data_IF_905633519923
#
_entry.id   IF_905633519923
#
_cell.length_a   1.000
_cell.length_b   1.000
_cell.length_c   1.000
_cell.angle_alpha   90.00
_cell.angle_beta   90.00
_cell.angle_gamma   90.00
#
_symmetry.space_group_name_H-M   'P 1'
#
loop_
_entity.id
_entity.type
_entity.pdbx_description
1 polymer ?
#
# COMPACT_ATOMS: atom_id res chain seq x y z
N UNK A 1 -17.94 1.52 16.80
CA UNK A 1 -17.00 1.52 17.39
C UNK A 1 -15.90 0.46 16.91
N UNK A 2 -16.21 -0.70 17.58
CA UNK A 2 -15.38 -2.28 17.24
C UNK A 2 -15.06 -2.23 15.90
N UNK A 3 -16.67 -2.41 14.51
CA UNK A 3 -16.50 -2.61 13.59
C UNK A 3 -15.57 -1.25 12.65
N UNK A 4 -15.69 -0.40 13.02
CA UNK A 4 -14.24 1.10 12.84
C UNK A 4 -13.15 0.64 12.99
N UNK A 5 -12.12 0.30 13.97
CA UNK A 5 -11.40 -0.45 14.32
C UNK A 5 -11.16 -2.15 13.47
N UNK A 6 -11.61 -2.46 13.23
CA UNK A 6 -11.78 -3.97 12.64
C UNK A 6 -11.37 -3.80 11.17
N UNK A 7 -12.23 -2.55 10.58
CA UNK A 7 -12.53 -2.19 9.02
C UNK A 7 -10.95 -1.30 9.21
N UNK A 8 -10.59 -0.57 9.50
CA UNK A 8 -9.41 0.37 10.00
C UNK A 8 -8.24 -1.04 9.72
N UNK A 9 -8.25 -2.14 10.45
CA UNK A 9 -7.05 -2.77 10.47
C UNK A 9 -6.37 -3.43 9.50
N UNK A 10 -8.32 -4.55 8.68
CA UNK A 10 -8.38 -5.06 7.66
C UNK A 10 -7.68 -3.91 6.73
N UNK A 11 -8.10 -2.93 6.43
CA UNK A 11 -7.34 -1.56 5.36
C UNK A 11 -5.64 -1.81 5.55
N UNK A 12 -5.51 -1.43 6.67
CA UNK A 12 -4.01 -1.38 7.51
C UNK A 12 -3.12 -2.75 6.96
N UNK A 13 -3.61 -4.18 7.07
CA UNK A 13 -3.07 -5.25 6.39
C UNK A 13 -3.01 -5.36 5.09
N UNK A 14 -4.44 -5.31 4.42
CA UNK A 14 -4.13 -5.10 3.13
C UNK A 14 -3.32 -4.26 2.59
N UNK A 15 -2.77 -2.96 3.30
CA UNK A 15 -2.07 -2.26 2.74
C UNK A 15 -0.24 -2.84 3.22
N UNK A 16 0.05 -2.94 3.85
CA UNK A 16 1.20 -3.83 4.55
C UNK A 16 1.55 -5.05 3.47
N UNK A 17 0.42 -5.82 2.81
CA UNK A 17 0.52 -6.64 1.87
C UNK A 17 0.87 -6.43 0.53
N UNK A 18 0.22 -5.05 0.27
CA UNK A 18 0.84 -4.26 -0.92
C UNK A 18 2.38 -2.99 -1.04
N UNK A 19 2.41 -3.02 0.74
CA UNK A 19 3.79 -2.61 1.32
C UNK A 19 5.00 -3.08 0.77
N UNK A 20 4.35 -4.06 1.16
CA UNK A 20 5.97 -5.26 1.27
C UNK A 20 6.39 -6.01 -0.47
N UNK A 21 5.16 -6.09 -0.97
CA UNK A 21 5.01 -6.19 -2.34
C UNK A 21 5.75 -5.41 -2.84
N UNK A 22 5.22 -4.05 -2.94
CA UNK A 22 6.30 -2.62 -2.95
C UNK A 22 7.86 -2.50 -2.45
N UNK A 23 8.10 -3.21 -1.95
CA UNK A 23 9.21 -3.07 -1.33
C UNK A 23 10.32 -4.43 -2.01
N UNK A 24 9.27 -5.49 -2.31
CA UNK A 24 10.47 -6.78 -2.88
C UNK A 24 10.44 -6.44 -4.07
N UNK A 25 9.78 -5.24 -4.83
CA UNK A 25 9.66 -4.69 -6.72
C UNK A 25 10.96 -3.52 -6.38
N UNK A 26 11.24 -2.78 -5.10
CA UNK A 26 12.62 -1.52 -5.17
C UNK A 26 13.52 -2.93 -4.98
N UNK A 27 13.54 -3.61 -4.34
CA UNK A 27 15.08 -4.46 -4.15
C UNK A 27 15.10 -5.27 -5.31
N UNK A 28 14.28 -5.86 -5.82
CA UNK A 28 14.71 -6.19 -7.59
C UNK A 28 14.93 -5.27 -8.61
N UNK A 29 14.50 -4.03 -8.38
CA UNK A 29 15.25 -3.08 -9.22
C UNK A 29 16.33 -1.99 -8.84
N UNK A 30 16.70 -2.24 -7.33
CA UNK A 30 17.97 -2.12 -6.94
C UNK A 30 19.41 -3.60 -7.72
N UNK A 31 18.68 -4.51 -7.98
CA UNK A 31 19.52 -5.59 -8.09
C UNK A 31 19.57 -5.57 -9.77
N UNK A 32 18.10 -5.42 -10.53
CA UNK A 32 18.37 -4.73 -11.96
C UNK A 32 19.55 -3.57 -12.48
N UNK A 33 19.53 -2.53 -11.50
CA UNK A 33 20.22 -1.25 -11.37
C UNK A 33 21.92 -1.48 -11.46
N UNK A 34 22.10 -2.60 -10.52
CA UNK A 34 23.19 -3.05 -10.28
C UNK A 34 24.16 -3.89 -11.26
N UNK A 35 23.58 -4.33 -11.92
CA UNK A 35 23.27 -5.62 -12.76
C UNK A 35 23.52 -5.05 -14.51
N UNK A 36 23.00 -3.67 -14.64
CA UNK A 36 23.46 -3.03 -15.49
C UNK A 36 24.72 -2.55 -15.58
N UNK A 37 25.68 -2.33 -14.92
CA UNK A 37 26.83 -1.89 -14.87
C UNK A 37 27.29 -2.28 -15.40
N UNK A 38 27.41 -4.12 -15.49
CA UNK A 38 27.78 -5.06 -16.18
C UNK A 38 26.89 -5.87 -17.58
N UNK A 39 26.09 -4.63 -18.00
CA UNK A 39 25.42 -4.81 -19.08
C UNK A 39 23.98 -6.06 -19.14
N UNK A 40 24.46 -6.67 -18.13
CA UNK A 40 23.25 -7.84 -18.00
C UNK A 40 21.98 -8.01 -17.22
N UNK A 41 22.05 -6.51 -16.65
CA UNK A 41 20.57 -5.97 -16.18
C UNK A 41 19.63 -4.90 -17.27
N UNK A 42 20.25 -4.87 -18.38
CA UNK A 42 19.47 -4.02 -19.57
C UNK A 42 18.67 -5.00 -20.14
N UNK A 43 18.10 -6.73 -20.73
CA UNK A 43 16.95 -7.00 -20.66
C UNK A 43 15.95 -7.29 -19.30
N UNK A 44 16.32 -7.16 -18.18
CA UNK A 44 15.75 -7.32 -16.88
C UNK A 44 14.56 -6.27 -17.14
N UNK A 45 15.16 -5.08 -17.12
CA UNK A 45 14.17 -3.78 -17.61
C UNK A 45 12.88 -3.88 -17.99
N UNK A 46 12.65 -4.59 -19.05
CA UNK A 46 11.27 -4.81 -19.34
C UNK A 46 10.50 -5.56 -18.40
N UNK A 47 10.98 -6.78 -17.76
CA UNK A 47 10.47 -7.73 -16.64
C UNK A 47 9.84 -6.65 -15.73
N UNK A 48 11.03 -6.13 -15.19
CA UNK A 48 10.99 -5.21 -14.06
C UNK A 48 9.59 -4.16 -13.88
N UNK A 49 9.49 -3.73 -15.01
CA UNK A 49 8.41 -2.69 -15.49
C UNK A 49 7.47 -3.49 -15.47
N UNK A 50 6.96 -4.52 -15.98
CA UNK A 50 5.99 -5.44 -15.88
C UNK A 50 5.64 -5.99 -14.88
N UNK A 51 6.29 -6.25 -13.52
CA UNK A 51 6.62 -6.16 -12.25
C UNK A 51 5.67 -5.29 -11.43
N UNK A 52 6.31 -4.03 -11.87
CA UNK A 52 5.47 -2.88 -11.05
C UNK A 52 4.42 -2.27 -11.40
N UNK A 53 3.94 -2.47 -12.48
CA UNK A 53 2.61 -2.66 -13.05
C UNK A 53 1.80 -3.45 -12.44
N UNK A 54 1.78 -4.69 -12.34
CA UNK A 54 1.16 -5.56 -11.92
C UNK A 54 1.45 -5.28 -9.94
N UNK A 55 2.00 -5.18 -9.45
CA UNK A 55 1.86 -3.92 -8.27
C UNK A 55 1.46 -3.25 -8.00
N UNK A 56 1.41 -2.00 -8.99
CA UNK A 56 -0.14 -1.19 -9.37
C UNK A 56 -1.10 -1.19 -9.19
N UNK A 57 -1.11 -2.43 -10.24
CA UNK A 57 -2.45 -2.91 -10.49
C UNK A 57 -3.03 -4.02 -8.96
N UNK A 58 -2.37 -4.11 -8.31
CA UNK A 58 -3.14 -4.71 -7.08
C UNK A 58 -3.64 -3.82 -6.25
N UNK A 59 -2.48 -3.08 -5.68
CA UNK A 59 -2.94 -1.66 -5.20
C UNK A 59 -3.99 -1.25 -5.51
N UNK A 60 -4.30 -0.58 -6.99
CA UNK A 60 -5.73 -0.21 -7.58
C UNK A 60 -7.02 -0.76 -6.86
N UNK A 61 -6.64 -2.13 -6.85
CA UNK A 61 -7.73 -2.94 -6.55
C UNK A 61 -8.05 -3.13 -5.24
N UNK A 62 -7.24 -3.06 -4.47
CA UNK A 62 -7.19 -2.27 -2.83
C UNK A 62 -7.69 -1.61 -2.73
N UNK A 63 -7.64 -0.48 -3.42
CA UNK A 63 -8.41 0.76 -2.78
C UNK A 63 -9.11 0.90 -3.22
N UNK A 64 -10.03 0.08 -4.74
CA UNK A 64 -11.20 0.12 -5.27
C UNK A 64 -12.40 -0.57 -3.99
N UNK A 65 -11.99 -1.61 -3.20
CA UNK A 65 -12.44 -2.32 -2.40
C UNK A 65 -13.62 -0.74 -1.28
N UNK A 66 -12.62 -0.49 -0.81
CA UNK A 66 -13.35 1.07 0.10
C UNK A 66 -13.28 2.24 0.17
N UNK A 67 -13.68 2.49 -1.73
CA UNK A 67 -13.73 3.72 -2.14
C UNK A 67 -13.78 4.08 -3.88
N UNK A 68 -13.70 4.90 -4.73
CA UNK A 68 -13.87 5.18 -5.82
C UNK A 68 -13.02 4.19 -6.27
N UNK A 69 -13.19 3.28 -7.54
CA UNK A 69 -11.92 2.69 -8.56
C UNK A 69 -11.25 3.82 -8.60
N UNK A 70 -9.54 3.11 -8.50
CA UNK A 70 -8.54 3.54 -9.00
C UNK A 70 -8.58 3.03 -11.01
N UNK A 71 -9.09 3.77 -11.59
CA UNK A 71 -8.69 3.69 -13.06
C UNK A 71 -7.67 3.25 -13.40
N UNK A 72 -7.45 2.24 -13.81
CA UNK A 72 -5.52 2.03 -14.57
C UNK A 72 -5.68 2.88 -16.14
N UNK A 73 -4.30 3.60 -15.97
CA UNK A 73 -4.13 4.04 -17.53
C UNK A 73 -3.69 2.94 -18.56
N UNK A 74 -3.48 2.39 -18.12
CA UNK A 74 -2.99 0.78 -19.13
C UNK A 74 -4.37 0.31 -19.97
N UNK A 75 -3.89 0.50 -21.09
CA UNK A 75 -5.34 -0.23 -22.26
C UNK A 75 -4.98 -1.71 -21.78
N UNK A 76 -6.00 -2.53 -22.22
CA UNK A 76 -6.42 -3.39 -22.21
C UNK A 76 -5.86 -4.69 -23.07
N UNK A 77 -5.66 -3.93 -24.05
CA UNK A 77 -5.12 -4.90 -25.74
C UNK A 77 -3.48 -3.55 -24.97
N UNK A 78 -2.17 -4.46 -24.84
CA UNK A 78 -1.01 -3.79 -24.83
C UNK A 78 -0.61 -3.05 -26.10
N UNK A 79 0.31 -2.12 -26.42
CA UNK A 79 1.03 -1.93 -26.91
C UNK A 79 2.30 -2.15 -26.15
N UNK A 80 3.60 -3.06 -26.48
CA UNK A 80 4.64 -2.51 -25.66
C UNK A 80 6.00 -1.94 -26.88
N UNK A 81 5.21 -0.62 -26.76
CA UNK A 81 5.91 0.43 -27.51
C UNK A 81 6.23 1.79 -26.21
N UNK A 82 7.54 2.60 -26.31
CA UNK A 82 7.85 3.64 -25.56
C UNK A 82 7.45 3.82 -24.18
N UNK A 83 7.96 2.70 -23.27
CA UNK A 83 7.46 2.79 -21.45
C UNK A 83 8.54 3.97 -21.15
N UNK A 84 10.02 4.51 -22.11
CA UNK A 84 10.97 5.56 -21.69
C UNK A 84 10.75 6.96 -21.22
N UNK A 85 9.32 7.42 -21.72
CA UNK A 85 8.50 8.60 -21.94
C UNK A 85 7.36 8.46 -21.95
N UNK A 86 6.07 7.09 -21.00
CA UNK A 86 5.42 7.20 -20.78
C UNK A 86 5.34 7.75 -18.96
N UNK A 87 4.43 8.48 -18.69
CA UNK A 87 4.12 9.30 -17.65
C UNK A 87 3.93 8.58 -16.53
N UNK A 88 2.95 7.70 -16.54
CA UNK A 88 2.29 6.43 -15.93
C UNK A 88 3.24 5.89 -15.01
N UNK A 89 4.83 5.03 -16.19
CA UNK A 89 5.27 4.15 -15.46
C UNK A 89 6.52 5.25 -14.56
N UNK A 90 6.43 6.45 -14.45
CA UNK A 90 7.30 7.32 -13.88
C UNK A 90 6.20 7.56 -12.57
N UNK A 91 4.97 7.22 -12.92
CA UNK A 91 4.05 7.88 -11.22
C UNK A 91 4.30 6.56 -10.59
N UNK A 92 3.88 5.57 -11.51
CA UNK A 92 4.37 4.13 -10.92
C UNK A 92 5.42 3.94 -10.26
N UNK A 93 6.67 4.16 -10.40
CA UNK A 93 7.53 4.23 -9.67
C UNK A 93 8.00 4.81 -8.59
N UNK A 94 7.09 6.15 -8.65
CA UNK A 94 7.41 7.12 -7.62
C UNK A 94 6.44 6.68 -6.42
N UNK A 95 4.88 5.97 -6.87
CA UNK A 95 4.06 5.61 -6.04
C UNK A 95 5.03 4.00 -4.83
N UNK A 96 5.56 3.40 -6.04
CA UNK A 96 6.48 2.29 -5.69
C UNK A 96 7.33 3.01 -4.14
N UNK A 97 8.16 4.16 -4.63
CA UNK A 97 9.03 4.32 -3.86
C UNK A 97 8.29 4.55 -2.31
N UNK A 98 7.13 5.67 -2.50
CA UNK A 98 6.91 6.24 -1.48
C UNK A 98 5.87 5.11 -0.98
N UNK A 99 5.46 4.42 -1.48
CA UNK A 99 4.49 3.06 -0.67
C UNK A 99 5.36 1.82 -0.32
N UNK A 100 6.73 1.81 -0.41
CA UNK A 100 7.38 0.67 0.39
C UNK A 100 8.05 1.39 1.58
N UNK A 101 8.04 2.73 1.87
CA UNK A 101 8.44 4.07 2.81
C UNK A 101 7.11 3.74 3.90
N UNK A 102 6.65 4.58 3.56
CA UNK A 102 5.33 5.20 3.97
C UNK A 102 4.17 3.77 4.82
N UNK A 103 3.83 3.79 3.39
CA UNK A 103 2.89 2.44 3.33
C UNK A 103 3.49 1.12 4.35
N UNK A 104 4.70 0.93 3.90
CA UNK A 104 5.22 -0.17 5.17
C UNK A 104 5.18 0.03 6.79
N UNK A 105 5.62 1.50 6.57
CA UNK A 105 5.72 1.79 8.30
C UNK A 105 4.23 2.05 8.93
N UNK A 106 3.23 2.96 7.93
CA UNK A 106 1.88 2.55 8.27
C UNK A 106 1.40 1.87 8.31
N UNK A 107 1.50 0.36 7.44
CA UNK A 107 0.60 -0.73 8.07
C UNK A 107 1.64 -1.48 9.15
N UNK A 108 2.92 -1.36 9.57
CA UNK A 108 3.60 -1.82 10.78
C UNK A 108 2.87 -1.36 11.84
N UNK A 109 3.03 -0.21 12.08
CA UNK A 109 2.54 0.66 13.18
C UNK A 109 1.01 0.23 13.19
N UNK A 110 -0.30 0.00 12.27
CA UNK A 110 -1.48 -0.48 12.43
C UNK A 110 -1.48 -1.72 13.19
N UNK A 111 -0.89 -2.59 12.54
CA UNK A 111 -0.62 -4.39 13.25
C UNK A 111 -0.01 -4.19 14.35
N UNK A 112 1.13 -3.43 14.97
CA UNK A 112 1.97 -3.92 16.25
C UNK A 112 1.35 -2.70 17.28
N UNK A 113 0.94 -1.41 16.76
CA UNK A 113 0.09 -1.17 17.91
C UNK A 113 -0.91 -1.81 19.05
N UNK A 114 -1.75 -2.51 18.30
CA UNK A 114 -2.58 -3.53 19.31
C UNK A 114 -2.20 -4.40 19.50
N UNK A 115 -1.10 -4.95 18.92
CA UNK A 115 -0.32 -6.24 19.75
C UNK A 115 -0.02 -5.63 20.97
N UNK A 116 0.82 -4.83 20.86
CA UNK A 116 1.74 -3.77 22.00
C UNK A 116 0.79 -3.74 23.09
N UNK A 117 -0.48 -2.85 23.02
CA UNK A 117 -1.48 -2.79 23.36
C UNK A 117 -2.09 -3.66 24.04
N UNK A 118 -2.02 -4.86 23.67
CA UNK A 118 -2.56 -6.61 24.46
C UNK A 118 -1.64 -6.67 25.11
N UNK A 119 -0.81 -6.92 25.15
CA UNK A 119 0.50 -7.73 25.33
C UNK A 119 0.74 -6.77 26.65
N UNK A 120 0.70 -5.30 26.57
CA UNK A 120 1.49 -4.54 28.43
C UNK A 120 0.02 -4.60 29.32
N UNK A 121 -1.66 -4.43 27.97
CA UNK A 121 -2.43 -4.26 29.41
C UNK A 121 -2.24 -5.47 29.92
N UNK A 122 -2.47 -6.71 29.09
CA UNK A 122 -2.24 -8.40 30.09
C UNK A 122 -1.11 -8.33 31.25
N UNK A 123 0.02 -7.75 30.73
CA UNK A 123 1.19 -7.77 31.60
C UNK A 123 1.30 -8.45 32.83
N UNK A 124 0.33 -7.29 33.43
CA UNK A 124 0.44 -7.90 35.16
C UNK A 124 -0.08 -8.81 35.73
N UNK A 125 -0.65 -9.43 34.64
CA UNK A 125 -1.72 -10.81 34.80
C UNK A 125 -0.37 -12.30 34.76
N UNK A 126 0.69 -11.99 34.12
CA UNK A 126 1.52 -13.14 33.47
C UNK A 126 3.00 -12.46 33.80
N UNK A 127 3.55 -11.47 34.19
CA UNK A 127 4.59 -10.98 34.35
C UNK A 127 5.32 -12.07 35.06
N UNK A 128 5.20 -12.85 36.49
CA UNK A 128 6.00 -13.58 37.38
C UNK A 128 6.15 -14.75 37.14
N UNK A 129 5.74 -15.34 35.18
CA UNK A 129 5.84 -16.42 34.73
C UNK A 129 7.48 -16.06 33.81
N UNK A 130 7.91 -14.52 33.50
CA UNK A 130 9.12 -14.20 32.84
C UNK A 130 10.18 -14.84 34.02
N UNK A 131 11.21 -15.09 33.13
CA UNK A 131 12.49 -15.00 33.53
C UNK A 131 13.17 -13.75 34.18
N UNK A 132 13.95 -13.70 34.79
CA UNK A 132 14.65 -12.64 35.66
C UNK A 132 15.56 -11.82 34.53
N UNK A 133 15.05 -10.54 34.02
CA UNK A 133 15.79 -10.41 32.65
C UNK A 133 15.18 -10.02 31.38
N UNK A 134 13.75 -10.71 31.01
CA UNK A 134 12.90 -10.75 30.03
C UNK A 134 11.91 -10.58 30.67
N UNK A 135 11.74 -9.42 31.75
CA UNK A 135 10.27 -8.63 32.67
C UNK A 135 10.35 -7.47 32.26
N UNK A 136 9.86 -7.27 31.01
CA UNK A 136 10.38 -5.48 30.28
C UNK A 136 8.61 -5.13 29.86
N UNK A 137 8.65 -3.57 29.72
CA UNK A 137 7.63 -3.42 28.59
C UNK A 137 7.75 -4.07 27.14
N UNK A 138 6.62 -3.39 26.37
CA UNK A 138 7.09 -4.05 24.98
C UNK A 138 8.21 -3.15 24.14
N UNK A 139 8.39 -2.09 25.11
CA UNK A 139 9.92 -1.24 24.70
C UNK A 139 11.20 -1.59 24.69
N UNK A 140 10.97 -2.77 25.49
CA UNK A 140 12.68 -3.33 25.76
C UNK A 140 12.68 -2.77 27.46
N UNK A 141 12.20 -2.49 28.17
CA UNK A 141 12.47 -1.32 29.52
C UNK A 141 12.03 -2.56 30.40
N UNK A 142 13.26 -2.93 31.16
CA UNK A 142 12.84 -4.00 32.30
C UNK A 142 12.31 -3.36 33.29
N UNK A 143 11.68 -4.42 33.99
CA UNK A 143 10.41 -4.31 35.42
C UNK A 143 10.94 -4.98 36.05
N UNK A 144 11.31 -4.90 37.06
CA UNK A 144 10.88 -5.51 38.69
C UNK A 144 10.05 -5.37 39.79
N UNK A 145 9.23 -4.39 39.68
CA UNK A 145 8.62 -3.96 40.79
C UNK A 145 6.71 -3.85 40.31
N UNK A 146 6.60 -4.54 41.06
CA UNK A 146 4.85 -3.85 40.85
C UNK A 146 4.28 -2.70 40.56
N UNK A 147 4.99 -1.53 41.08
CA UNK A 147 4.84 -0.16 40.41
C UNK A 147 4.97 -0.23 38.69
N UNK A 148 5.97 -0.99 38.65
CA UNK A 148 6.37 -0.87 37.12
C UNK A 148 5.48 -1.53 35.95
N UNK A 149 5.42 -2.28 36.92
CA UNK A 149 4.40 -3.59 36.21
C UNK A 149 3.18 -2.90 35.81
N UNK A 150 2.40 -1.94 36.80
CA UNK A 150 1.26 -0.94 36.56
C UNK A 150 1.07 -0.49 35.63
N UNK A 151 2.55 0.55 35.73
CA UNK A 151 2.90 1.08 34.72
C UNK A 151 2.38 0.64 33.64
N UNK A 152 3.51 -0.37 32.89
CA UNK A 152 3.64 -0.76 31.86
C UNK A 152 1.78 -1.58 31.63
N UNK A 153 0.74 -2.06 32.53
CA UNK A 153 -0.43 -2.37 32.22
C UNK A 153 -0.91 -1.13 31.94
N UNK A 154 -1.13 0.14 32.46
CA UNK A 154 -1.78 1.47 32.60
C UNK A 154 -1.49 1.37 30.72
N UNK A 155 -0.09 1.55 30.41
CA UNK A 155 0.40 2.48 28.68
C UNK A 155 0.28 1.32 27.60
N UNK A 156 -0.37 -0.20 28.17
CA UNK A 156 -1.22 -0.83 27.32
C UNK A 156 -2.67 -0.31 26.81
N UNK A 157 -3.04 0.54 28.02
CA UNK A 157 -4.26 1.05 27.95
C UNK A 157 -4.41 1.96 26.35
N UNK A 158 -3.32 2.59 27.21
CA UNK A 158 -2.71 4.07 26.19
C UNK A 158 -2.52 3.58 24.50
N UNK A 159 -1.68 2.19 24.63
CA UNK A 159 -1.37 2.21 23.15
C UNK A 159 -2.29 1.00 22.62
N UNK A 160 -3.77 0.67 22.94
CA UNK A 160 -4.90 0.51 22.57
C UNK A 160 -5.58 1.69 22.19
N UNK A 161 -5.70 2.98 23.05
CA UNK A 161 -6.32 4.05 22.55
C UNK A 161 -6.03 4.69 21.42
N UNK A 162 -4.76 4.85 21.17
CA UNK A 162 -3.54 5.18 19.85
C UNK A 162 -3.97 4.26 18.90
N UNK A 163 -3.67 3.05 18.98
CA UNK A 163 -4.47 2.25 17.75
C UNK A 163 -6.08 2.58 17.51
N UNK A 164 -6.93 2.42 18.30
CA UNK A 164 -8.13 2.65 17.84
C UNK A 164 -8.32 4.77 17.03
N UNK A 165 -7.65 5.45 17.89
CA UNK A 165 -7.59 6.67 17.06
C UNK A 165 -6.72 6.69 15.98
N UNK A 166 -5.66 6.47 15.66
CA UNK A 166 -5.20 6.41 14.79
C UNK A 166 -5.51 5.31 13.80
N UNK A 167 -6.45 4.54 13.39
CA UNK A 167 -6.45 3.45 12.80
C UNK A 167 -6.88 4.30 11.21
N UNK A 168 -7.78 5.33 11.75
CA UNK A 168 -8.75 5.79 10.40
C UNK A 168 -7.65 6.62 9.58
N UNK A 169 -7.10 7.56 10.14
CA UNK A 169 -5.91 8.26 9.62
C UNK A 169 -4.69 7.45 9.36
N UNK A 170 -4.13 6.41 9.42
CA UNK A 170 -3.05 5.87 9.01
C UNK A 170 -3.99 4.82 7.95
N UNK A 171 -4.91 4.76 8.09
CA UNK A 171 -5.37 3.89 6.44
C UNK A 171 -5.41 5.31 5.31
N UNK A 172 -6.10 6.29 5.66
CA UNK A 172 -6.20 7.41 4.80
C UNK A 172 -4.62 7.73 4.45
N UNK A 173 -3.46 7.99 4.98
CA UNK A 173 -2.66 8.35 4.74
C UNK A 173 -2.00 7.22 3.83
N UNK A 174 -1.98 5.97 4.63
CA UNK A 174 -1.60 4.85 3.72
C UNK A 174 -2.14 4.71 2.19
N UNK A 175 -3.32 5.21 1.99
CA UNK A 175 -3.93 4.87 0.64
C UNK A 175 -3.84 6.68 -0.38
N UNK A 176 -3.28 7.56 0.56
CA UNK A 176 -3.22 8.75 -0.39
C UNK A 176 -1.89 8.79 -1.03
N UNK A 177 -0.92 7.96 -1.41
CA UNK A 177 0.15 8.34 -2.48
C UNK A 177 -0.73 7.24 -3.03
N UNK A 178 -1.14 6.41 -3.52
CA UNK A 178 -2.08 4.93 -4.59
C UNK A 178 -3.03 5.99 -5.25
N UNK A 179 -3.69 6.77 -4.13
CA UNK A 179 -4.63 7.94 -5.10
C UNK A 179 -4.32 8.70 -5.97
N UNK A 180 -3.16 9.53 -5.32
CA UNK A 180 -2.65 10.67 -6.03
C UNK A 180 -2.06 10.12 -6.86
N UNK A 181 -0.95 9.11 -7.24
CA UNK A 181 -0.16 9.15 -8.50
C UNK A 181 -0.26 7.68 -8.99
N UNK A 182 -1.04 6.72 -8.66
CA UNK A 182 -1.78 5.74 -9.74
C UNK A 182 -2.60 6.17 -10.66
N UNK A 183 -3.52 7.06 -10.45
CA UNK A 183 -4.73 7.67 -10.71
C UNK A 183 -4.37 8.45 -12.77
N UNK A 184 -5.29 7.96 -13.55
CA UNK A 184 -4.71 8.73 -15.16
C UNK A 184 -4.40 9.62 -14.74
N UNK A 185 -3.15 10.26 -15.85
CA UNK A 185 -2.83 11.51 -16.05
C UNK A 185 -4.03 12.18 -16.96
N UNK A 186 -4.65 13.30 -16.42
CA UNK A 186 -5.50 13.95 -16.86
C UNK A 186 -5.84 13.68 -18.71
N UNK A 187 -4.59 14.06 -19.46
CA UNK A 187 -4.44 13.79 -21.12
C UNK A 187 -4.89 12.61 -21.35
N UNK A 188 -4.79 11.74 -20.85
CA UNK A 188 -5.40 10.26 -20.91
C UNK A 188 -6.54 9.89 -20.95
N UNK A 189 -7.06 10.52 -20.26
CA UNK A 189 -8.93 10.68 -19.99
C UNK A 189 -9.44 11.22 -21.18
N UNK A 190 -8.72 12.20 -21.19
CA UNK A 190 -9.30 12.97 -22.74
C UNK A 190 -9.02 12.35 -23.59
N UNK A 191 -8.06 11.72 -24.53
CA UNK A 191 -7.87 10.59 -25.37
C UNK A 191 -9.21 9.57 -25.54
N UNK A 192 -8.96 8.66 -24.17
CA UNK A 192 -9.96 7.82 -23.75
C UNK A 192 -11.43 9.01 -24.26
N UNK A 193 -12.07 9.67 -23.67
CA UNK A 193 -13.19 9.99 -23.82
C UNK A 193 -13.12 10.49 -25.51
N UNK A 194 -12.39 10.83 -26.10
CA UNK A 194 -12.98 11.58 -27.10
C UNK A 194 -12.38 10.26 -28.32
N UNK A 195 -12.03 9.34 -28.03
CA UNK A 195 -11.49 7.79 -28.41
C UNK A 195 -13.13 7.15 -28.65
N UNK A 196 -13.51 6.98 -27.21
CA UNK A 196 -15.22 6.70 -27.08
C UNK A 196 -16.03 7.48 -27.82
N UNK A 197 -15.95 8.58 -27.66
CA UNK A 197 -17.46 9.58 -28.11
C UNK A 197 -16.93 9.71 -29.77
N UNK A 198 -15.57 9.14 -30.47
CA UNK A 198 -15.44 8.99 -31.69
C UNK A 198 -16.41 7.80 -32.61
N UNK A 199 -16.10 6.32 -31.56
CA UNK A 199 -16.39 5.14 -31.85
C UNK A 199 -17.77 5.15 -32.01
N UNK A 200 -18.41 5.86 -30.93
CA UNK A 200 -19.98 6.08 -30.74
C UNK A 200 -20.22 6.25 -32.31
N UNK A 201 -20.00 7.81 -32.37
CA UNK A 201 -20.09 8.55 -33.57
C UNK A 201 -20.08 7.39 -34.92
N UNK A 202 -19.20 6.77 -34.76
CA UNK A 202 -18.33 6.18 -36.36
C UNK A 202 -20.07 4.16 -36.33
N UNK A 203 -20.41 4.39 -35.23
CA UNK A 203 -21.20 3.27 -35.22
C UNK A 203 -22.57 3.36 -35.43
N UNK A 204 -22.88 4.90 -34.72
CA UNK A 204 -24.36 5.44 -35.41
C UNK A 204 -24.23 5.58 -37.04
N UNK A 205 -23.58 6.18 -37.16
CA UNK A 205 -23.18 6.20 -38.60
C UNK A 205 -23.26 5.36 -39.87
N UNK A 206 -22.47 4.09 -39.31
CA UNK A 206 -22.69 2.81 -39.68
C UNK A 206 -24.20 2.47 -39.70
N UNK A 207 -24.78 2.28 -38.50
CA UNK A 207 -26.22 1.90 -38.84
C UNK A 207 -27.12 2.83 -39.39
N UNK A 208 -27.02 4.01 -39.55
CA UNK A 208 -27.89 4.46 -40.91
C UNK A 208 -27.22 4.37 -42.06
N UNK A 209 -26.40 4.29 -42.25
CA UNK A 209 -25.70 4.09 -43.70
C UNK A 209 -26.32 2.16 -44.01
N UNK A 210 -26.33 1.29 -43.34
CA UNK A 210 -27.26 0.33 -43.42
C UNK A 210 -28.80 -0.43 -43.80
N UNK A 211 -28.96 1.27 -43.27
CA UNK A 211 -30.89 1.69 -43.40
C UNK A 211 -30.92 2.11 -44.74
N UNK A 212 -30.17 2.61 -45.49
CA UNK A 212 -30.30 3.06 -47.22
C UNK A 212 -30.06 1.88 -48.31
#
# INVERSE_FOLDING_TARGET
MTRDAFEALDRLAGGLGTALLALATVAGWVVVGATCLVGIGLPMVQPMLSVTRSVAERERARLGRWGEPVVSPYPAARPAGGWRSDPATRRDLMWLAAHSTLGLLLGLLGIALPIMGVRDASFPLWWHLLPEGESGSSLGIPVHTWPGVMVVGVSGFAWLAVSMLCGRPFARLQSLPGRRLLSPHPSVDLSERVARLTATRAGALAAHAAEL
#
